data_IF_929459004935
#
_entry.id   IF_929459004935
#
_cell.length_a   1.000
_cell.length_b   1.000
_cell.length_c   1.000
_cell.angle_alpha   90.00
_cell.angle_beta   90.00
_cell.angle_gamma   90.00
#
_symmetry.space_group_name_H-M   'P 1'
#
loop_
_entity.id
_entity.type
_entity.pdbx_description
1 polymer ?
#
# COMPACT_ATOMS: atom_id res chain seq x y z
N UNK A 1 10.32 32.44 -14.29
CA UNK A 1 9.24 31.39 -14.83
C UNK A 1 10.24 29.85 -14.93
N UNK A 2 10.70 29.11 -13.73
CA UNK A 2 11.43 28.28 -14.10
C UNK A 2 10.96 27.02 -13.32
N UNK A 3 10.01 27.40 -11.95
CA UNK A 3 9.85 26.69 -11.05
C UNK A 3 8.83 25.67 -11.71
N UNK A 4 7.44 26.05 -12.55
CA UNK A 4 6.23 25.56 -12.87
C UNK A 4 6.22 24.42 -13.97
N UNK A 5 7.49 24.71 -14.66
CA UNK A 5 7.82 24.03 -15.89
C UNK A 5 8.11 22.93 -15.50
N UNK A 6 9.43 22.33 -14.13
CA UNK A 6 10.07 21.60 -13.77
C UNK A 6 8.91 20.46 -13.39
N UNK A 7 7.97 21.83 -12.54
CA UNK A 7 7.03 20.43 -11.81
C UNK A 7 5.74 19.97 -12.64
N UNK A 8 5.75 19.89 -14.03
CA UNK A 8 4.67 19.73 -14.90
C UNK A 8 5.70 18.48 -16.12
N UNK A 9 6.81 18.38 -15.73
CA UNK A 9 7.66 17.20 -16.39
C UNK A 9 7.76 16.89 -15.24
N UNK A 10 7.67 17.13 -14.13
CA UNK A 10 8.53 15.79 -12.99
C UNK A 10 6.68 15.14 -13.21
N UNK A 11 5.58 15.90 -13.03
CA UNK A 11 4.75 14.86 -13.09
C UNK A 11 4.32 13.93 -14.60
N UNK A 12 4.93 13.61 -15.87
CA UNK A 12 5.49 12.73 -16.46
C UNK A 12 6.71 12.41 -16.73
N UNK A 13 7.00 12.19 -15.89
CA UNK A 13 8.81 11.36 -15.72
C UNK A 13 8.32 10.55 -14.28
N UNK A 14 7.29 10.81 -13.68
CA UNK A 14 7.13 10.28 -12.12
C UNK A 14 6.92 9.06 -12.10
N UNK A 15 5.79 8.62 -13.23
CA UNK A 15 5.09 7.39 -13.74
C UNK A 15 6.28 6.55 -13.79
N UNK A 16 7.47 7.06 -14.73
CA UNK A 16 8.40 5.98 -14.98
C UNK A 16 9.75 5.85 -14.63
N UNK A 17 9.36 6.08 -12.75
CA UNK A 17 10.74 5.56 -12.21
C UNK A 17 9.90 4.49 -11.58
N UNK A 18 10.40 2.97 -11.84
CA UNK A 18 9.54 2.14 -10.93
C UNK A 18 10.29 1.25 -10.13
N UNK A 19 11.74 1.84 -9.78
CA UNK A 19 12.40 1.53 -9.04
C UNK A 19 11.64 1.58 -7.32
N UNK A 20 11.61 0.85 -6.17
CA UNK A 20 10.95 1.74 -4.75
C UNK A 20 12.31 2.21 -4.09
N UNK A 21 13.32 2.23 -4.37
CA UNK A 21 14.66 2.31 -3.28
C UNK A 21 14.28 3.94 -4.08
N UNK A 22 14.41 4.43 -5.59
CA UNK A 22 14.46 5.53 -6.27
C UNK A 22 13.83 6.43 -5.55
N UNK A 23 12.55 5.81 -5.64
CA UNK A 23 10.89 6.73 -5.28
C UNK A 23 11.07 7.08 -4.17
N UNK A 24 11.72 6.36 -3.44
CA UNK A 24 11.88 6.83 -1.78
C UNK A 24 13.39 7.86 -1.42
N UNK A 25 14.00 7.86 -2.54
CA UNK A 25 15.11 9.02 -2.45
C UNK A 25 14.56 10.49 -3.24
N UNK A 26 13.70 9.78 -4.02
CA UNK A 26 12.92 11.23 -5.23
C UNK A 26 11.77 11.81 -3.78
N UNK A 27 11.14 11.39 -3.36
CA UNK A 27 10.07 11.78 -2.03
C UNK A 27 11.09 12.50 -1.00
N UNK A 28 12.14 12.40 -1.28
CA UNK A 28 12.91 13.22 0.01
C UNK A 28 13.73 14.49 -0.40
N UNK A 29 13.41 15.08 -1.75
CA UNK A 29 14.15 15.98 -2.23
C UNK A 29 13.34 17.38 -1.64
N UNK A 30 12.07 17.32 -1.99
CA UNK A 30 11.67 18.76 -1.59
C UNK A 30 9.57 18.30 -1.36
N UNK A 31 9.49 19.10 -1.00
CA UNK A 31 7.88 19.08 -0.40
C UNK A 31 7.03 18.98 -1.49
N UNK A 32 7.02 19.10 -3.10
CA UNK A 32 6.85 19.41 -4.29
C UNK A 32 6.85 17.75 -4.67
N UNK A 33 8.06 16.94 -4.81
CA UNK A 33 8.37 15.81 -5.13
C UNK A 33 7.72 14.99 -4.28
N UNK A 34 7.63 14.68 -3.16
CA UNK A 34 7.21 14.33 -1.91
C UNK A 34 5.54 14.18 -2.13
N UNK A 35 5.18 15.76 -2.90
CA UNK A 35 3.87 15.12 -3.14
C UNK A 35 3.30 14.74 -4.24
N UNK A 36 3.86 14.30 -5.30
CA UNK A 36 3.84 14.19 -6.73
C UNK A 36 4.52 12.36 -6.38
N UNK A 37 5.29 12.31 -5.60
CA UNK A 37 5.55 10.63 -5.64
C UNK A 37 4.18 10.33 -4.73
N UNK A 38 3.51 11.04 -3.76
CA UNK A 38 2.09 10.48 -2.91
C UNK A 38 1.24 10.48 -3.63
N UNK A 39 1.40 10.92 -5.23
CA UNK A 39 0.14 10.73 -5.75
C UNK A 39 0.12 9.90 -6.80
N UNK A 40 1.22 9.45 -7.44
CA UNK A 40 1.79 8.81 -8.20
C UNK A 40 2.19 7.20 -7.81
N UNK A 41 2.52 6.88 -6.48
CA UNK A 41 3.16 5.62 -6.34
C UNK A 41 1.73 4.60 -6.56
N UNK A 42 2.38 3.27 -7.51
CA UNK A 42 1.34 3.14 -7.38
C UNK A 42 1.50 1.47 -6.88
N UNK A 43 2.41 0.88 -6.06
CA UNK A 43 2.85 0.07 -5.49
C UNK A 43 3.33 0.65 -4.36
N UNK A 44 2.73 -0.55 -3.39
CA UNK A 44 3.55 -0.87 -2.08
C UNK A 44 3.47 -2.05 -1.48
N UNK A 45 4.58 -2.32 -0.61
CA UNK A 45 5.25 -3.53 0.15
C UNK A 45 4.99 -3.11 1.82
N UNK A 46 4.58 -3.38 2.47
CA UNK A 46 4.55 -3.92 3.61
C UNK A 46 5.20 -4.87 4.47
N UNK A 47 6.20 -4.87 4.97
CA UNK A 47 7.09 -6.34 4.89
C UNK A 47 6.78 -6.66 6.84
N UNK A 48 5.91 -5.48 7.53
CA UNK A 48 5.67 -6.18 8.83
C UNK A 48 3.93 -5.06 9.08
N UNK A 49 2.95 -5.71 9.05
CA UNK A 49 1.68 -5.02 8.84
C UNK A 49 1.29 -3.97 10.64
N UNK A 50 2.47 -4.67 11.38
CA UNK A 50 2.08 -3.35 12.49
C UNK A 50 3.68 -2.13 11.82
N UNK A 51 4.12 -2.07 10.90
CA UNK A 51 4.63 -1.10 11.06
C UNK A 51 4.06 -0.02 11.02
N UNK A 52 3.20 0.53 10.57
CA UNK A 52 2.48 1.84 10.16
C UNK A 52 0.92 1.11 10.31
N UNK A 53 -0.22 2.15 10.38
CA UNK A 53 -1.62 2.22 9.97
C UNK A 53 -2.12 2.30 8.75
N UNK A 54 -3.46 1.44 8.27
CA UNK A 54 -3.97 1.62 7.51
C UNK A 54 -4.38 3.16 6.78
N UNK A 55 -4.95 3.74 7.61
CA UNK A 55 -5.05 5.77 7.74
C UNK A 55 -3.81 6.28 7.74
N UNK A 56 -2.64 5.87 8.07
CA UNK A 56 -1.29 6.55 7.74
C UNK A 56 -0.99 5.89 6.19
N UNK A 57 -0.89 4.70 5.50
CA UNK A 57 -0.88 4.29 4.58
C UNK A 57 -1.44 5.09 3.33
N UNK A 58 -3.46 5.06 3.88
CA UNK A 58 -3.57 5.91 2.75
C UNK A 58 -3.63 7.27 2.78
N UNK A 59 -3.34 8.05 3.64
CA UNK A 59 -2.93 9.50 3.39
C UNK A 59 -1.59 9.90 3.07
N UNK A 60 -0.84 8.89 2.62
CA UNK A 60 0.54 8.65 1.83
C UNK A 60 0.24 8.39 1.01
N UNK A 61 -0.65 7.27 0.32
CA UNK A 61 -0.64 7.03 -1.07
C UNK A 61 -2.16 6.55 -1.63
N UNK A 62 -2.82 7.73 -1.51
CA UNK A 62 -4.14 7.50 -1.93
C UNK A 62 -4.84 7.27 -3.36
N UNK A 63 -3.75 7.18 -4.41
CA UNK A 63 -3.99 6.36 -5.88
C UNK A 63 -3.56 5.44 -5.96
N UNK A 64 -3.42 4.32 -4.75
CA UNK A 64 -2.75 3.40 -4.60
C UNK A 64 -3.55 2.28 -5.28
N UNK A 65 -2.95 1.37 -6.28
CA UNK A 65 -3.54 0.57 -7.07
C UNK A 65 -3.22 -1.02 -6.54
N UNK A 66 -1.98 -1.49 -6.08
CA UNK A 66 -1.32 -2.52 -5.46
C UNK A 66 -0.55 -2.38 -4.50
N UNK A 67 -1.32 -3.30 -3.16
CA UNK A 67 -1.34 -3.37 -1.92
C UNK A 67 -0.42 -5.20 -1.49
N UNK A 68 0.65 -4.85 -0.91
CA UNK A 68 1.29 -6.64 -0.51
C UNK A 68 1.36 -6.00 1.18
N UNK A 69 0.54 -6.80 2.04
CA UNK A 69 0.61 -6.85 3.18
C UNK A 69 1.62 -8.37 4.11
N UNK A 70 2.67 -7.95 4.70
CA UNK A 70 2.78 -9.46 5.67
C UNK A 70 2.58 -9.19 6.86
N UNK A 71 2.20 -10.28 7.68
CA UNK A 71 1.83 -10.56 9.06
C UNK A 71 3.43 -11.08 9.84
N UNK A 72 2.44 -11.73 10.19
CA UNK A 72 4.01 -13.56 11.04
C UNK A 72 5.32 -13.20 10.73
N UNK A 73 6.10 -13.39 11.60
CA UNK A 73 7.89 -13.77 11.11
C UNK A 73 7.50 -15.15 10.03
N UNK A 74 9.01 -14.68 9.48
CA UNK A 74 9.36 -16.02 8.77
C UNK A 74 9.67 -17.35 9.56
N UNK A 75 9.36 -17.11 10.82
CA UNK A 75 9.58 -18.45 11.60
C UNK A 75 7.97 -19.00 11.56
N UNK A 76 6.71 -18.57 11.67
CA UNK A 76 5.88 -19.09 11.25
C UNK A 76 5.59 -19.94 10.27
N UNK A 77 6.41 -20.31 9.23
CA UNK A 77 6.95 -21.33 8.17
C UNK A 77 7.31 -22.33 8.95
N UNK A 78 8.17 -22.56 9.92
CA UNK A 78 8.27 -23.79 10.53
C UNK A 78 7.78 -24.05 11.74
N UNK A 79 6.67 -23.65 12.13
CA UNK A 79 5.82 -23.83 13.26
C UNK A 79 6.28 -23.29 14.71
N UNK A 80 7.33 -22.26 14.64
CA UNK A 80 7.82 -21.55 15.52
C UNK A 80 6.99 -19.73 16.10
N UNK A 81 5.93 -19.96 15.43
CA UNK A 81 5.14 -18.76 16.17
C UNK A 81 3.73 -19.08 16.30
N UNK A 82 3.21 -19.12 17.42
CA UNK A 82 1.48 -19.21 17.93
C UNK A 82 0.57 -19.05 16.65
N UNK A 83 -0.96 -19.32 16.35
CA UNK A 83 -2.04 -19.27 15.73
C UNK A 83 -2.13 -17.72 15.59
N UNK A 84 -2.08 -17.57 17.07
CA UNK A 84 -3.29 -15.89 17.81
C UNK A 84 -1.97 -14.90 17.60
N UNK A 85 -0.81 -14.76 17.40
CA UNK A 85 0.41 -14.13 17.26
C UNK A 85 -0.31 -13.18 16.73
N UNK A 86 -1.03 -12.98 15.96
CA UNK A 86 -1.42 -11.92 15.03
C UNK A 86 -1.29 -11.88 13.53
N UNK A 87 -1.00 -10.51 13.13
CA UNK A 87 -1.20 -10.30 11.32
C UNK A 87 -2.66 -10.46 10.69
N UNK A 88 -3.69 -9.91 11.92
CA UNK A 88 -5.15 -9.71 11.64
C UNK A 88 -5.59 -8.87 10.41
N UNK A 89 -6.10 -9.35 9.18
CA UNK A 89 -6.31 -8.23 7.73
C UNK A 89 -7.23 -7.19 8.45
N UNK A 90 -8.57 -7.59 9.49
CA UNK A 90 -9.70 -6.77 9.32
C UNK A 90 -9.34 -5.23 9.41
N UNK A 91 -8.00 -4.60 10.26
CA UNK A 91 -8.36 -3.30 9.86
C UNK A 91 -7.97 -2.29 8.65
N UNK A 92 -6.98 -3.40 7.77
CA UNK A 92 -6.63 -2.95 6.77
C UNK A 92 -7.89 -3.30 5.77
N UNK A 93 -8.66 -4.37 5.47
CA UNK A 93 -9.87 -4.51 4.81
C UNK A 93 -10.82 -3.31 5.30
N UNK A 94 -11.23 -3.16 6.07
CA UNK A 94 -11.95 -1.77 6.83
C UNK A 94 -11.85 -0.51 6.24
N UNK A 95 -10.19 -0.38 6.51
CA UNK A 95 -9.78 1.01 5.48
C UNK A 95 -9.86 1.08 4.05
N UNK A 96 -9.35 -0.60 3.50
CA UNK A 96 -9.12 -0.39 1.78
C UNK A 96 -10.99 -0.48 1.53
N UNK A 97 -12.08 -0.99 1.58
CA UNK A 97 -13.52 -0.85 1.92
C UNK A 97 -14.14 0.65 1.47
N UNK A 98 -13.30 1.82 1.97
CA UNK A 98 -13.80 2.88 2.62
C UNK A 98 -13.47 3.91 1.43
N UNK A 99 -11.62 3.83 1.27
CA UNK A 99 -10.84 4.48 1.16
C UNK A 99 -9.97 3.97 -0.10
N UNK A 100 -9.48 3.21 -0.27
CA UNK A 100 -8.66 2.23 -1.54
C UNK A 100 -9.46 2.43 -2.64
N UNK A 101 -9.97 3.18 -3.65
CA UNK A 101 -11.02 2.90 -4.57
C UNK A 101 -10.09 2.72 -5.69
N UNK A 102 -8.69 2.81 -6.26
CA UNK A 102 -8.27 2.50 -7.01
C UNK A 102 -7.32 1.50 -7.02
N UNK A 103 -7.54 0.22 -5.90
CA UNK A 103 -7.10 -0.73 -5.53
C UNK A 103 -7.47 -2.04 -6.75
N UNK A 104 -6.40 -2.61 -7.32
CA UNK A 104 -6.74 -3.72 -8.19
C UNK A 104 -6.12 -4.72 -7.71
N UNK A 105 -5.07 -4.79 -7.13
CA UNK A 105 -4.33 -5.77 -6.47
C UNK A 105 -4.25 -6.16 -4.74
N UNK A 106 -4.57 -6.87 -4.20
CA UNK A 106 -4.06 -7.18 -2.51
C UNK A 106 -3.65 -8.37 -2.43
N UNK A 107 -2.39 -8.49 -1.93
CA UNK A 107 -1.72 -9.76 -1.58
C UNK A 107 -1.27 -9.33 -0.13
N UNK A 108 -2.03 -10.46 0.98
CA UNK A 108 -1.88 -11.29 1.99
C UNK A 108 -0.73 -12.07 2.58
N UNK A 109 0.24 -11.93 3.31
CA UNK A 109 1.04 -12.99 3.72
C UNK A 109 1.62 -13.12 4.51
N UNK A 110 1.44 -14.15 5.08
CA UNK A 110 1.25 -14.98 6.76
C UNK A 110 0.35 -14.04 7.46
N UNK A 111 -1.02 -13.58 7.37
CA UNK A 111 -2.28 -12.83 7.77
C UNK A 111 -2.99 -13.64 7.70
N UNK A 112 -3.90 -13.43 9.13
CA UNK A 112 -5.23 -13.96 9.33
C UNK A 112 -5.93 -13.46 8.94
N UNK A 113 -6.80 -14.38 8.09
CA UNK A 113 -7.52 -13.58 7.03
C UNK A 113 -9.32 -14.38 7.37
N UNK A 114 -10.03 -13.61 8.10
CA UNK A 114 -12.03 -14.94 8.21
C UNK A 114 -12.50 -14.14 6.93
N UNK A 115 -13.57 -14.91 7.21
CA UNK A 115 -14.23 -15.11 5.61
C UNK A 115 -15.24 -13.95 6.01
N UNK A 116 -15.71 -13.00 6.95
CA UNK A 116 -16.07 -11.81 7.10
C UNK A 116 -15.11 -10.77 6.63
N UNK A 117 -14.09 -10.86 6.08
CA UNK A 117 -12.90 -9.94 5.66
C UNK A 117 -13.28 -10.10 4.08
N UNK A 118 -12.96 -11.33 4.16
CA UNK A 118 -13.08 -12.10 2.57
C UNK A 118 -14.71 -11.00 1.95
N UNK A 119 -15.69 -11.32 2.62
CA UNK A 119 -16.82 -10.98 2.24
C UNK A 119 -17.18 -9.88 2.06
N UNK A 120 -16.18 -8.86 3.02
CA UNK A 120 -16.28 -7.08 2.45
C UNK A 120 -15.51 -7.13 1.65
N UNK A 121 -14.15 -7.60 1.31
CA UNK A 121 -13.21 -7.07 -0.10
C UNK A 121 -14.14 -7.62 -1.01
N UNK A 122 -15.05 -9.36 -1.75
CA UNK A 122 -16.30 -9.04 -2.41
C UNK A 122 -16.97 -8.29 -2.64
N UNK A 123 -17.80 -7.61 -1.82
CA UNK A 123 -18.61 -6.83 -1.65
C UNK A 123 -17.91 -5.46 -1.77
N UNK A 124 -17.30 -4.97 -1.94
CA UNK A 124 -16.37 -3.73 -1.98
C UNK A 124 -15.72 -3.24 -3.24
N UNK A 125 -14.87 -4.55 -3.27
CA UNK A 125 -13.74 -4.00 -4.79
C UNK A 125 -14.35 -5.53 -5.70
N UNK A 126 -15.18 -6.28 -5.72
CA UNK A 126 -15.34 -7.42 -7.09
C UNK A 126 -15.18 -6.76 -8.50
N UNK A 127 -15.16 -5.75 -8.73
CA UNK A 127 -15.06 -5.02 -9.64
C UNK A 127 -13.90 -4.71 -10.02
N UNK A 128 -12.64 -3.81 -9.21
CA UNK A 128 -11.32 -3.67 -9.07
C UNK A 128 -10.49 -4.85 -8.52
N UNK A 129 -10.09 -5.50 -7.92
CA UNK A 129 -9.43 -6.60 -7.50
C UNK A 129 -9.71 -7.90 -9.11
N UNK A 130 -8.58 -8.13 -8.95
CA UNK A 130 -8.21 -9.11 -10.28
C UNK A 130 -6.77 -9.94 -9.85
#
# INVERSE_FOLDING_TARGET
>A
MSARLTDVVLDCVMPYIHDAKDRDAVSQVCKRWYEIDSSTRKHVTIALCYTTTPDRLRRRFPHLESLKLKGKPRAAMFNLIPENWGGFVTPWVREIEKYFDCLKSLHFRRMIVTDDDLSILARSRHQSLH
#
